data_IF_442931558882
#
_entry.id   IF_442931558882
#
_cell.length_a   1.000
_cell.length_b   1.000
_cell.length_c   1.000
_cell.angle_alpha   90.00
_cell.angle_beta   90.00
_cell.angle_gamma   90.00
#
_symmetry.space_group_name_H-M   'P 1'
#
loop_
_entity.id
_entity.type
_entity.pdbx_description
1 polymer ?
#
# COMPACT_ATOMS: atom_id res chain seq x y z
N UNK A 1 -27.96 -21.50 -27.82
CA UNK A 1 -28.24 -20.54 -26.86
C UNK A 1 -27.68 -20.24 -26.08
N UNK A 2 -28.15 -21.41 -24.99
CA UNK A 2 -27.88 -21.47 -23.41
C UNK A 2 -26.56 -21.48 -22.89
N UNK A 3 -26.07 -22.41 -23.49
CA UNK A 3 -24.78 -22.48 -23.23
C UNK A 3 -23.89 -21.99 -23.59
N UNK A 4 -23.31 -21.32 -25.05
CA UNK A 4 -23.01 -19.99 -24.99
C UNK A 4 -23.38 -18.89 -23.98
N UNK A 5 -24.08 -18.66 -23.14
CA UNK A 5 -24.59 -17.73 -22.73
C UNK A 5 -23.64 -17.85 -21.04
N UNK A 6 -24.04 -18.66 -20.92
CA UNK A 6 -23.34 -19.34 -19.61
C UNK A 6 -21.81 -19.56 -19.70
N UNK A 7 -21.00 -19.61 -20.77
CA UNK A 7 -19.70 -19.75 -20.57
C UNK A 7 -19.38 -18.21 -21.13
N UNK A 8 -20.05 -17.15 -21.46
CA UNK A 8 -19.96 -15.94 -21.60
C UNK A 8 -19.69 -15.25 -19.88
N UNK A 9 -20.62 -15.83 -18.93
CA UNK A 9 -20.90 -15.05 -17.98
C UNK A 9 -19.87 -15.81 -16.85
N UNK A 10 -19.14 -16.79 -17.29
CA UNK A 10 -18.03 -17.44 -16.77
C UNK A 10 -16.86 -16.64 -17.03
N UNK A 11 -16.78 -16.05 -18.78
CA UNK A 11 -15.78 -15.49 -18.80
C UNK A 11 -15.31 -14.42 -17.90
N UNK A 12 -16.56 -13.46 -17.98
CA UNK A 12 -17.06 -12.20 -17.62
C UNK A 12 -16.16 -12.39 -15.85
N UNK A 13 -16.77 -13.30 -15.13
CA UNK A 13 -16.38 -13.47 -14.00
C UNK A 13 -14.81 -13.74 -13.50
N UNK A 14 -14.30 -14.42 -14.47
CA UNK A 14 -12.59 -14.86 -14.70
C UNK A 14 -11.87 -13.04 -14.45
N UNK A 15 -12.32 -12.31 -16.03
CA UNK A 15 -12.26 -11.29 -15.62
C UNK A 15 -12.03 -10.03 -15.26
N UNK A 16 -13.63 -9.91 -14.31
CA UNK A 16 -13.59 -9.47 -13.45
C UNK A 16 -12.76 -9.18 -12.21
N UNK A 17 -12.47 -11.05 -11.67
CA UNK A 17 -11.73 -10.90 -10.61
C UNK A 17 -10.18 -10.81 -11.13
N UNK A 18 -9.90 -11.31 -12.47
CA UNK A 18 -8.34 -10.81 -12.57
C UNK A 18 -8.23 -9.81 -12.60
N UNK A 19 -8.79 -8.70 -12.81
CA UNK A 19 -8.51 -6.75 -13.01
C UNK A 19 -8.68 -6.56 -11.44
N UNK A 20 -9.84 -7.38 -10.74
CA UNK A 20 -9.50 -7.04 -8.96
C UNK A 20 -8.07 -7.76 -8.72
N UNK A 21 -7.73 -8.94 -8.71
CA UNK A 21 -6.35 -8.45 -8.39
C UNK A 21 -5.28 -8.05 -8.81
N UNK A 22 -5.41 -8.17 -9.84
CA UNK A 22 -4.57 -6.77 -10.37
C UNK A 22 -4.97 -5.36 -10.19
N UNK A 23 -5.65 -4.53 -9.63
CA UNK A 23 -5.99 -3.73 -8.67
C UNK A 23 -5.01 -3.62 -7.50
N UNK A 24 -5.44 -4.92 -6.50
CA UNK A 24 -5.13 -5.43 -5.22
C UNK A 24 -3.63 -5.32 -5.43
N UNK A 25 -2.73 -5.84 -6.21
CA UNK A 25 -1.65 -5.89 -6.42
C UNK A 25 -1.22 -4.66 -6.54
N UNK A 26 -1.58 -3.58 -8.06
CA UNK A 26 -1.03 -2.11 -8.18
C UNK A 26 -0.53 -1.28 -6.52
N UNK A 27 -1.98 -1.37 -6.19
CA UNK A 27 -1.98 -0.80 -4.47
C UNK A 27 -0.84 -1.68 -3.87
N UNK A 28 -1.17 -2.61 -3.32
CA UNK A 28 0.28 -3.08 -2.50
C UNK A 28 1.47 -2.61 -2.38
N UNK A 29 1.90 -2.78 -4.17
CA UNK A 29 3.21 -2.67 -4.14
C UNK A 29 3.62 -1.19 -4.79
N UNK A 30 2.61 -0.19 -5.16
CA UNK A 30 2.66 1.63 -4.77
C UNK A 30 3.36 1.60 -4.30
N UNK A 31 4.80 2.35 -4.22
CA UNK A 31 5.46 2.42 -3.14
C UNK A 31 5.49 4.01 -2.88
N UNK A 32 4.78 5.15 -3.72
CA UNK A 32 4.60 6.30 -3.33
C UNK A 32 3.53 6.42 -2.37
N UNK A 33 2.35 5.34 -2.28
CA UNK A 33 1.38 5.89 -1.98
C UNK A 33 1.46 4.69 -0.31
N UNK A 34 2.28 4.00 -0.48
CA UNK A 34 2.29 3.01 0.72
C UNK A 34 3.86 3.66 1.59
N UNK A 35 4.66 4.55 0.70
CA UNK A 35 5.74 5.20 1.74
C UNK A 35 5.36 6.42 2.53
N UNK A 36 4.19 7.12 2.20
CA UNK A 36 3.26 8.35 3.06
C UNK A 36 2.75 7.65 4.17
N UNK A 37 2.22 6.51 4.07
CA UNK A 37 1.09 5.76 4.83
C UNK A 37 2.15 4.95 6.15
N UNK A 38 3.48 4.41 5.66
CA UNK A 38 4.42 4.10 6.12
C UNK A 38 4.73 4.87 7.31
N UNK A 39 5.32 5.90 6.62
CA UNK A 39 6.09 7.19 7.59
C UNK A 39 4.93 7.39 8.39
N UNK A 40 3.64 8.26 8.07
CA UNK A 40 3.07 8.13 9.34
C UNK A 40 2.23 7.09 10.48
N UNK A 41 2.45 5.94 10.05
CA UNK A 41 2.25 4.69 11.03
C UNK A 41 3.61 4.54 11.73
N UNK A 42 4.82 4.87 11.56
CA UNK A 42 5.74 4.88 11.76
C UNK A 42 6.32 5.70 12.75
N UNK A 43 5.90 7.21 13.18
CA UNK A 43 5.70 8.41 13.64
C UNK A 43 4.34 7.50 14.99
N UNK A 44 3.34 7.10 14.78
CA UNK A 44 2.30 6.65 15.71
C UNK A 44 2.82 5.89 16.38
N UNK A 45 3.47 4.80 15.93
CA UNK A 45 4.24 3.54 16.48
C UNK A 45 5.25 4.38 17.71
N UNK A 46 5.92 5.16 17.19
CA UNK A 46 7.08 6.03 18.12
C UNK A 46 6.31 6.75 18.83
N UNK A 47 5.45 7.38 19.06
CA UNK A 47 4.58 8.21 20.53
C UNK A 47 4.11 7.39 21.15
N UNK A 48 3.43 6.27 20.29
CA UNK A 48 2.72 5.08 21.42
C UNK A 48 3.55 4.38 22.29
N UNK A 49 4.89 4.31 21.64
CA UNK A 49 6.32 3.66 22.40
C UNK A 49 6.72 4.61 23.57
N UNK A 50 6.58 6.17 23.71
CA UNK A 50 7.05 6.85 24.23
C UNK A 50 8.56 7.25 23.62
N UNK A 51 8.55 7.23 22.83
CA UNK A 51 9.68 7.79 22.37
C UNK A 51 9.13 9.34 22.43
N UNK A 52 10.28 10.14 22.80
CA UNK A 52 10.64 11.48 22.96
C UNK A 52 10.90 11.90 21.36
N UNK A 53 9.70 13.13 21.43
CA UNK A 53 9.04 13.66 19.95
C UNK A 53 10.68 14.51 19.47
N UNK A 54 11.55 15.09 19.98
CA UNK A 54 12.75 15.40 19.46
C UNK A 54 13.56 13.89 18.57
N UNK A 55 13.11 12.70 19.43
CA UNK A 55 14.00 11.90 18.23
C UNK A 55 12.90 11.14 17.56
N UNK A 56 12.17 11.37 16.99
CA UNK A 56 11.19 11.23 15.97
C UNK A 56 12.07 11.40 14.72
N UNK A 57 12.22 10.70 13.79
CA UNK A 57 12.11 11.30 12.10
C UNK A 57 11.21 11.35 11.64
N UNK A 58 10.31 12.84 11.00
CA UNK A 58 9.51 13.08 10.57
C UNK A 58 9.59 13.58 9.01
N UNK A 59 10.64 13.57 8.45
CA UNK A 59 10.55 13.63 7.08
C UNK A 59 11.53 12.93 6.72
N UNK A 60 11.67 12.67 4.80
CA UNK A 60 12.69 12.17 4.24
C UNK A 60 14.15 12.58 4.98
N UNK A 61 14.09 14.23 5.10
CA UNK A 61 15.09 14.68 5.16
C UNK A 61 15.89 14.48 6.77
N UNK A 62 14.82 14.21 7.41
CA UNK A 62 15.04 13.76 8.88
C UNK A 62 16.04 12.32 8.91
N UNK A 63 15.74 11.78 7.53
CA UNK A 63 16.01 10.10 7.37
C UNK A 63 17.33 10.29 6.95
N UNK A 64 17.51 10.94 6.04
CA UNK A 64 18.83 11.23 5.31
C UNK A 64 19.50 11.89 6.06
N UNK A 65 19.36 12.75 6.46
CA UNK A 65 20.39 13.60 7.64
C UNK A 65 20.78 12.60 8.73
N UNK A 66 20.06 11.32 9.52
CA UNK A 66 20.58 11.08 10.24
C UNK A 66 21.08 9.88 10.18
N UNK A 67 21.02 8.88 8.56
CA UNK A 67 21.43 7.99 7.99
C UNK A 67 22.91 8.27 6.91
N UNK A 68 22.79 9.53 6.33
CA UNK A 68 23.98 9.61 5.55
C UNK A 68 24.97 10.59 6.22
N UNK A 69 25.00 11.14 7.93
CA UNK A 69 26.17 11.76 8.39
C UNK A 69 26.90 10.25 9.29
#
# INVERSE_FOLDING_TARGET
>A
MKLQREYRKIGKAIMDEYHRLGTITQTVFDFECNAVFRFDQSKKLAIASGVEEHKILKTINDIDNYFLM
#
